data_IF_365481672996
#
_entry.id   IF_365481672996
#
_cell.length_a   1.000
_cell.length_b   1.000
_cell.length_c   1.000
_cell.angle_alpha   90.00
_cell.angle_beta   90.00
_cell.angle_gamma   90.00
#
_symmetry.space_group_name_H-M   'P 1'
#
loop_
_entity.id
_entity.type
_entity.pdbx_description
1 polymer ?
#
# COMPACT_ATOMS: atom_id res chain seq x y z
N UNK A 1 11.43 9.90 10.75
CA UNK A 1 10.51 9.51 9.14
C UNK A 1 9.63 9.27 9.61
N UNK A 2 8.20 10.26 9.27
CA UNK A 2 7.00 9.67 9.67
C UNK A 2 6.53 8.48 8.61
N UNK A 3 6.02 7.53 8.43
CA UNK A 3 5.67 6.34 7.48
C UNK A 3 3.90 5.91 7.58
N UNK A 4 3.25 5.89 6.84
CA UNK A 4 2.06 5.51 6.41
C UNK A 4 1.58 4.30 5.27
N UNK A 5 1.39 3.54 6.05
CA UNK A 5 0.83 1.90 5.53
C UNK A 5 -0.49 2.02 5.09
N UNK A 6 -0.55 2.21 3.98
CA UNK A 6 -2.36 1.72 3.62
C UNK A 6 -2.63 0.78 2.52
N UNK A 7 -3.33 -0.09 3.69
CA UNK A 7 -3.78 -1.47 2.74
C UNK A 7 -5.14 -0.96 2.04
N UNK A 8 -4.61 -1.04 0.38
CA UNK A 8 -5.87 -1.09 -0.44
C UNK A 8 -7.18 -2.19 -0.73
N UNK A 9 -7.51 -2.75 0.38
CA UNK A 9 -7.74 -3.85 0.37
C UNK A 9 -9.23 -4.21 0.87
N UNK A 10 -10.91 -3.95 0.44
CA UNK A 10 -11.70 -3.98 1.33
C UNK A 10 -11.68 -5.21 2.39
N UNK A 11 -10.95 -5.41 3.50
CA UNK A 11 -11.36 -6.52 4.76
C UNK A 11 -10.46 -5.56 5.76
N UNK A 12 -11.93 -6.18 6.77
CA UNK A 12 -11.61 -5.71 8.08
C UNK A 12 -10.39 -6.67 8.69
N UNK A 13 -9.52 -5.76 9.32
CA UNK A 13 -8.29 -6.48 9.88
C UNK A 13 -8.51 -6.26 11.44
N UNK A 14 -8.89 -7.00 12.45
CA UNK A 14 -9.38 -7.41 13.24
C UNK A 14 -7.52 -6.82 14.24
N UNK A 15 -6.56 -5.99 14.19
CA UNK A 15 -6.00 -5.74 15.39
C UNK A 15 -6.32 -5.83 16.70
N UNK A 16 -7.35 -5.50 17.57
CA UNK A 16 -7.45 -5.99 18.77
C UNK A 16 -7.47 -7.63 19.49
N UNK A 17 -8.17 -8.53 18.44
CA UNK A 17 -7.82 -10.09 18.65
C UNK A 17 -6.84 -10.71 18.32
N UNK A 18 -6.19 -10.07 17.19
CA UNK A 18 -4.71 -10.83 16.39
C UNK A 18 -4.15 -9.74 15.90
N UNK A 19 -2.89 -9.68 15.74
CA UNK A 19 -2.00 -9.27 15.12
C UNK A 19 -0.75 -10.57 14.38
N UNK A 20 -0.71 -11.13 14.90
CA UNK A 20 -0.20 -12.33 14.12
C UNK A 20 -0.57 -12.58 12.78
N UNK A 21 0.37 -12.79 11.86
CA UNK A 21 -0.41 -13.22 10.64
C UNK A 21 -0.69 -11.36 9.57
N UNK A 22 -0.59 -10.39 10.21
CA UNK A 22 -0.96 -9.04 9.58
C UNK A 22 0.67 -8.62 9.33
N UNK A 23 1.21 -8.72 8.03
CA UNK A 23 1.79 -8.13 7.64
C UNK A 23 2.09 -6.85 7.81
N UNK A 24 1.30 -6.05 7.48
CA UNK A 24 1.58 -4.33 8.04
C UNK A 24 2.06 -4.45 9.19
N UNK A 25 1.29 -4.56 10.21
CA UNK A 25 1.77 -4.86 11.80
C UNK A 25 2.49 -5.03 11.58
N UNK A 26 2.92 -6.41 11.14
CA UNK A 26 4.77 -6.63 11.36
C UNK A 26 5.94 -5.87 10.50
N UNK A 27 5.31 -5.43 9.99
CA UNK A 27 6.50 -4.32 9.38
C UNK A 27 6.20 -2.86 9.81
N UNK A 28 5.28 -2.37 10.11
CA UNK A 28 5.31 -1.13 10.71
C UNK A 28 5.84 -1.45 12.35
N UNK A 29 5.91 -2.39 13.22
CA UNK A 29 6.46 -2.55 14.42
C UNK A 29 7.78 -2.91 14.10
N UNK A 30 8.29 -3.42 13.10
CA UNK A 30 9.55 -3.38 12.59
C UNK A 30 10.57 -1.92 12.12
N UNK A 31 9.24 -1.28 11.50
CA UNK A 31 9.98 0.25 11.39
C UNK A 31 10.24 0.70 12.60
N UNK A 32 9.31 1.16 13.61
CA UNK A 32 9.66 1.46 14.94
C UNK A 32 10.13 1.21 15.98
N UNK A 33 10.65 0.07 15.89
CA UNK A 33 11.79 -0.53 16.29
C UNK A 33 13.16 0.36 15.73
N UNK A 34 13.20 0.62 14.72
CA UNK A 34 14.19 1.27 14.13
C UNK A 34 14.44 2.80 13.97
N UNK A 35 13.54 2.90 14.66
CA UNK A 35 13.48 4.90 15.16
C UNK A 35 12.64 5.39 14.25
N UNK A 36 11.72 4.51 13.71
CA UNK A 36 10.60 5.51 12.88
C UNK A 36 8.88 5.46 13.53
N UNK A 37 8.34 6.59 12.77
CA UNK A 37 7.29 6.28 13.23
C UNK A 37 6.16 5.90 12.38
N UNK A 38 5.65 4.66 12.60
CA UNK A 38 4.85 4.10 11.52
C UNK A 38 3.72 3.68 11.70
N UNK A 39 2.43 4.08 11.37
CA UNK A 39 0.92 4.02 11.26
C UNK A 39 0.37 3.13 10.13
N UNK A 40 -0.49 2.73 10.17
CA UNK A 40 -1.76 1.82 9.04
C UNK A 40 -3.18 2.65 9.19
N UNK A 41 -3.33 2.90 8.18
CA UNK A 41 -4.61 2.78 7.64
C UNK A 41 -5.64 1.27 7.51
N UNK A 42 -6.25 0.70 7.56
CA UNK A 42 -7.46 -0.12 7.38
C UNK A 42 -8.54 0.41 7.07
N UNK A 43 -8.98 -0.41 5.77
CA UNK A 43 -10.61 -0.34 6.12
C UNK A 43 -11.55 -0.80 6.70
N UNK A 44 -12.52 0.01 7.32
CA UNK A 44 -13.86 -0.93 7.61
C UNK A 44 -14.77 -0.72 6.89
N UNK A 45 -16.00 -1.17 7.40
CA UNK A 45 -17.46 -0.84 6.95
C UNK A 45 -18.41 -0.95 8.70
N UNK A 46 -17.65 -0.84 9.41
CA UNK A 46 -18.19 -0.42 11.00
C UNK A 46 -17.40 1.30 11.34
N UNK A 47 -17.61 1.97 12.18
CA UNK A 47 -17.39 3.03 13.05
C UNK A 47 -15.85 3.49 12.77
N UNK A 48 -15.35 4.38 12.08
CA UNK A 48 -14.12 4.69 12.11
C UNK A 48 -13.42 4.71 13.58
N UNK A 49 -12.41 4.34 13.88
CA UNK A 49 -11.56 4.53 15.03
C UNK A 49 -9.98 4.60 14.90
N UNK A 50 -9.32 4.79 15.94
CA UNK A 50 -7.60 4.61 15.95
C UNK A 50 -7.50 3.59 17.00
N UNK A 51 -7.01 2.45 17.11
CA UNK A 51 -6.64 1.46 17.68
C UNK A 51 -4.52 1.77 17.92
N UNK A 52 -4.22 1.74 19.28
CA UNK A 52 -2.83 1.65 19.54
C UNK A 52 -2.26 0.57 19.38
N UNK A 53 -1.16 -0.19 19.15
CA UNK A 53 -1.11 -1.37 19.31
C UNK A 53 0.85 -0.79 20.00
N UNK A 54 1.36 -1.14 20.90
CA UNK A 54 2.26 -1.08 21.95
C UNK A 54 3.49 -1.56 21.05
N UNK A 55 4.49 -1.41 20.49
CA UNK A 55 5.97 -1.68 20.61
C UNK A 55 7.02 -1.66 21.36
N UNK A 56 6.90 -2.71 22.24
CA UNK A 56 7.94 -2.71 23.11
C UNK A 56 8.18 -1.72 23.72
N UNK A 57 9.25 -0.78 24.54
CA UNK A 57 9.39 0.58 24.91
C UNK A 57 9.43 1.47 23.83
N UNK A 58 10.13 1.31 22.96
CA UNK A 58 9.83 2.24 21.68
C UNK A 58 9.07 2.82 21.34
N UNK A 59 7.49 2.80 21.43
CA UNK A 59 6.31 3.59 20.92
C UNK A 59 5.50 2.93 20.84
N UNK A 60 4.66 2.99 19.66
CA UNK A 60 3.57 2.64 19.25
C UNK A 60 3.51 2.70 17.81
N UNK A 61 2.40 1.58 17.10
CA UNK A 61 1.70 1.75 15.73
C UNK A 61 0.52 2.21 16.49
N UNK A 62 0.21 3.17 15.72
CA UNK A 62 -1.56 3.83 15.50
C UNK A 62 -1.97 3.08 13.95
N UNK A 63 -2.99 2.38 14.36
CA UNK A 63 -4.22 1.65 13.47
C UNK A 63 -5.03 2.73 13.28
N UNK A 64 -5.51 3.39 12.16
CA UNK A 64 -6.48 4.01 11.75
C UNK A 64 -7.25 3.36 10.51
N UNK A 65 -8.84 2.78 11.33
CA UNK A 65 -9.83 2.38 10.66
C UNK A 65 -10.46 3.40 9.71
N UNK A 66 -10.78 3.22 8.47
CA UNK A 66 -10.81 4.66 7.98
C UNK A 66 -12.62 3.78 6.87
N UNK A 67 -13.34 4.83 6.84
CA UNK A 67 -14.22 4.26 5.36
C UNK A 67 -13.45 4.43 3.81
N UNK A 68 -13.62 3.79 2.89
CA UNK A 68 -13.04 3.92 1.86
C UNK A 68 -14.60 3.05 1.04
N UNK A 69 -14.10 3.88 -0.60
CA UNK A 69 -15.48 3.34 -1.23
C UNK A 69 -14.45 1.92 -2.33
N UNK A 70 -15.28 0.88 -1.86
CA UNK A 70 -14.72 -0.26 -2.67
C UNK A 70 -15.38 -0.84 -3.85
N UNK A 71 -14.75 -1.40 -4.44
CA UNK A 71 -15.21 -2.27 -5.88
C UNK A 71 -13.83 -2.88 -6.41
N UNK A 72 -14.24 -4.40 -7.19
CA UNK A 72 -13.67 -5.18 -7.57
C UNK A 72 -12.40 -5.34 -6.86
N UNK A 73 -12.30 -5.53 -5.57
CA UNK A 73 -11.33 -5.85 -4.19
C UNK A 73 -10.31 -4.52 -4.49
N UNK A 74 -10.46 -3.38 -4.83
CA UNK A 74 -10.35 -2.26 -4.65
C UNK A 74 -10.65 -1.10 -3.53
N UNK A 75 -9.94 -0.56 -2.61
CA UNK A 75 -10.00 0.20 -1.55
C UNK A 75 -9.66 1.70 -2.19
N UNK A 76 -10.82 2.96 -2.15
CA UNK A 76 -9.84 4.12 -2.24
C UNK A 76 -10.95 4.90 -1.36
N UNK A 77 -9.93 5.28 -0.28
CA UNK A 77 -10.05 6.14 1.13
C UNK A 77 -10.23 7.86 0.18
N UNK A 78 -11.34 8.17 0.54
CA UNK A 78 -11.97 9.79 0.16
C UNK A 78 -11.54 10.69 1.79
N UNK A 79 -11.58 11.93 2.02
CA UNK A 79 -11.25 12.30 3.02
C UNK A 79 -10.07 11.87 4.10
N UNK A 80 -9.00 11.62 3.58
CA UNK A 80 -8.00 11.19 4.18
C UNK A 80 -6.71 12.23 3.85
N UNK A 81 -6.79 12.95 3.36
CA UNK A 81 -6.18 14.32 2.72
C UNK A 81 -5.51 14.90 3.75
N UNK A 82 -5.75 14.97 4.75
CA UNK A 82 -4.93 15.93 6.40
C UNK A 82 -3.84 14.73 7.04
N UNK A 83 -4.80 13.52 6.61
CA UNK A 83 -3.85 12.62 7.40
C UNK A 83 -2.71 12.21 6.63
N UNK A 84 -3.00 11.89 5.19
CA UNK A 84 -1.74 11.72 4.58
C UNK A 84 -0.78 12.69 4.48
N UNK A 85 -1.21 14.12 4.22
CA UNK A 85 0.26 15.36 4.63
C UNK A 85 1.09 15.09 5.72
N UNK A 86 0.54 14.43 6.75
CA UNK A 86 1.20 14.40 7.97
C UNK A 86 2.36 13.78 8.25
N UNK A 87 2.66 12.38 6.86
CA UNK A 87 3.99 11.47 6.53
C UNK A 87 4.44 12.03 5.60
N UNK A 88 5.67 11.43 5.87
CA UNK A 88 7.11 11.62 4.72
C UNK A 88 6.81 10.92 3.81
N UNK A 89 6.47 9.52 4.37
CA UNK A 89 6.04 8.46 3.19
C UNK A 89 5.31 7.64 3.46
N UNK A 90 4.03 7.56 1.95
CA UNK A 90 2.63 6.81 1.59
C UNK A 90 3.08 5.64 1.19
N UNK A 91 3.39 4.19 1.66
CA UNK A 91 3.15 2.78 1.00
C UNK A 91 1.79 2.21 1.06
N UNK A 92 1.72 2.14 -0.26
CA UNK A 92 0.52 1.16 -0.93
C UNK A 92 0.73 -0.23 -1.67
N UNK A 93 0.01 -0.95 -1.32
CA UNK A 93 -0.12 -2.37 -2.19
C UNK A 93 -0.07 -2.43 -3.50
N UNK A 94 1.03 -2.86 -4.13
CA UNK A 94 0.51 -3.67 -5.79
C UNK A 94 0.30 -2.59 -6.47
N UNK A 95 1.13 -2.60 -7.68
CA UNK A 95 0.97 -1.15 -8.74
C UNK A 95 -0.83 -1.20 -9.39
N UNK A 96 -1.48 -2.18 -9.49
CA UNK A 96 -2.61 -1.87 -10.33
C UNK A 96 -3.87 -1.99 -9.18
N UNK A 97 -3.66 -1.50 -8.06
CA UNK A 97 -4.43 -1.14 -7.44
C UNK A 97 -5.00 0.60 -7.70
N UNK A 98 -6.17 1.41 -7.72
CA UNK A 98 -6.58 2.55 -7.83
C UNK A 98 -6.60 3.56 -6.72
N UNK A 99 -6.10 3.16 -5.51
CA UNK A 99 -5.25 4.12 -4.38
C UNK A 99 -4.18 4.18 -4.55
N UNK A 100 -3.53 3.12 -5.03
CA UNK A 100 -1.84 3.19 -5.34
C UNK A 100 -1.44 4.40 -6.52
N UNK A 101 -2.68 4.25 -7.64
CA UNK A 101 -1.96 5.17 -8.93
C UNK A 101 -2.91 6.38 -8.44
N UNK A 102 -3.91 6.93 -7.70
CA UNK A 102 -4.22 8.27 -7.13
C UNK A 102 -3.18 8.51 -6.45
N UNK A 103 -2.48 7.80 -5.34
CA UNK A 103 -1.29 8.63 -4.47
C UNK A 103 0.16 8.55 -5.14
N UNK A 104 0.22 7.68 -6.10
CA UNK A 104 1.18 8.27 -6.91
C UNK A 104 1.23 9.68 -7.69
N UNK A 105 -0.15 10.11 -8.32
CA UNK A 105 -0.32 10.95 -8.79
C UNK A 105 -0.08 12.10 -8.01
N UNK A 106 -0.81 12.15 -6.85
CA UNK A 106 -1.25 13.39 -5.92
C UNK A 106 0.06 13.45 -5.05
N UNK A 107 1.18 12.33 -4.64
CA UNK A 107 1.78 12.53 -3.53
C UNK A 107 3.27 11.77 -4.24
N UNK A 108 3.65 12.55 -5.84
CA UNK A 108 4.91 11.63 -6.59
C UNK A 108 6.01 11.55 -5.59
N UNK A 109 6.43 12.54 -4.91
CA UNK A 109 7.60 12.78 -3.95
C UNK A 109 7.64 11.82 -2.84
N UNK A 110 6.65 11.58 -2.20
CA UNK A 110 6.37 10.43 -0.96
C UNK A 110 5.79 9.20 -1.27
N UNK A 111 5.43 8.76 -2.19
CA UNK A 111 4.35 7.23 -2.36
C UNK A 111 5.44 6.51 -3.10
N UNK A 112 5.39 5.55 -2.39
CA UNK A 112 6.14 4.21 -2.95
C UNK A 112 4.96 2.75 -3.01
N UNK A 113 5.45 2.15 -3.78
CA UNK A 113 4.58 1.07 -3.82
C UNK A 113 4.95 0.11 -3.53
N UNK A 114 4.58 -0.96 -2.55
CA UNK A 114 5.17 -2.22 -2.20
C UNK A 114 4.65 -3.45 -2.92
N UNK A 115 5.33 -4.18 -4.03
CA UNK A 115 5.25 -4.88 -5.29
C UNK A 115 5.18 -6.17 -4.82
N UNK A 116 4.44 -7.41 -4.48
CA UNK A 116 4.61 -8.75 -4.20
C UNK A 116 4.18 -9.81 -5.71
N UNK A 117 2.78 -9.13 -6.54
CA UNK A 117 2.71 -10.16 -7.27
C UNK A 117 3.38 -9.89 -8.72
N UNK A 118 3.19 -11.01 -9.69
CA UNK A 118 3.94 -11.67 -10.68
C UNK A 118 3.18 -11.82 -11.75
N UNK A 119 2.76 -12.15 -13.10
CA UNK A 119 2.53 -12.89 -14.28
C UNK A 119 2.55 -14.31 -14.22
N UNK A 120 1.54 -15.29 -14.00
CA UNK A 120 1.85 -16.73 -14.00
C UNK A 120 0.48 -16.88 -14.69
N UNK A 121 0.89 -18.34 -15.32
CA UNK A 121 -0.28 -19.01 -15.82
C UNK A 121 -1.43 -19.60 -15.33
N UNK A 122 -1.11 -19.42 -13.99
CA UNK A 122 -2.44 -19.91 -13.23
C UNK A 122 -3.07 -18.93 -13.19
N UNK A 123 -2.61 -17.78 -12.83
CA UNK A 123 -3.79 -16.76 -12.33
C UNK A 123 -4.34 -15.84 -13.32
N UNK A 124 -5.06 -16.17 -14.17
CA UNK A 124 -5.75 -15.80 -14.94
C UNK A 124 -6.51 -14.64 -15.01
N UNK A 125 -7.35 -14.54 -13.52
CA UNK A 125 -7.74 -13.36 -13.42
C UNK A 125 -7.07 -12.33 -13.01
N UNK A 126 -5.60 -12.64 -11.78
CA UNK A 126 -4.97 -11.32 -11.40
C UNK A 126 -4.04 -10.46 -13.08
N UNK A 127 -3.98 -11.60 -14.18
CA UNK A 127 -3.33 -11.19 -15.14
C UNK A 127 -4.29 -10.31 -16.01
N UNK A 128 -5.61 -10.92 -16.28
CA UNK A 128 -6.92 -9.87 -16.72
C UNK A 128 -7.01 -8.53 -15.73
N UNK A 129 -7.55 -8.58 -15.03
CA UNK A 129 -7.60 -7.31 -14.11
C UNK A 129 -6.16 -6.72 -14.00
N UNK A 130 -4.65 -7.19 -14.16
CA UNK A 130 -3.35 -6.26 -15.22
C UNK A 130 -3.65 -5.77 -16.56
N UNK A 131 -4.20 -6.67 -17.29
CA UNK A 131 -4.07 -5.85 -18.85
C UNK A 131 -5.44 -5.15 -18.60
N UNK A 132 -6.38 -4.76 -17.96
CA UNK A 132 -7.77 -3.97 -18.26
C UNK A 132 -7.08 -2.52 -17.57
N UNK A 133 -6.30 -2.94 -16.28
CA UNK A 133 -5.70 -1.65 -15.32
C UNK A 133 -4.27 -1.13 -16.23
N UNK A 134 -3.52 -1.35 -17.25
CA UNK A 134 -2.10 -1.33 -17.80
C UNK A 134 -2.96 -0.49 -19.16
N UNK A 135 -4.53 -0.81 -19.22
CA UNK A 135 -4.74 0.00 -21.21
C UNK A 135 -5.13 1.62 -20.35
N UNK A 136 -5.58 1.42 -19.37
CA UNK A 136 -6.38 2.77 -18.88
C UNK A 136 -5.21 3.65 -18.13
N UNK A 137 -4.06 3.06 -16.99
CA UNK A 137 -3.54 4.06 -16.36
C UNK A 137 -1.69 3.27 -16.09
N UNK A 138 -1.19 2.69 -16.96
CA UNK A 138 -0.04 2.15 -17.20
C UNK A 138 0.41 3.07 -17.77
N UNK A 139 0.46 3.84 -18.66
CA UNK A 139 1.34 5.02 -19.79
C UNK A 139 1.84 6.12 -18.75
N UNK A 140 0.50 6.79 -17.93
CA UNK A 140 0.35 7.40 -16.93
C UNK A 140 1.29 7.28 -15.65
N UNK A 141 1.31 6.11 -15.61
CA UNK A 141 2.61 5.56 -14.13
C UNK A 141 3.87 5.75 -14.53
N UNK A 142 4.02 5.39 -15.84
CA UNK A 142 5.32 5.24 -16.33
C UNK A 142 6.13 6.91 -16.17
N UNK A 143 5.24 7.81 -16.27
CA UNK A 143 5.42 8.90 -16.53
C UNK A 143 5.43 9.70 -15.41
N UNK A 144 4.76 9.17 -14.36
CA UNK A 144 5.24 10.10 -12.99
C UNK A 144 6.15 9.51 -12.23
N UNK A 145 7.26 8.33 -12.63
CA UNK A 145 8.12 7.97 -12.12
C UNK A 145 8.48 7.18 -10.63
N UNK A 146 6.98 6.97 -10.05
CA UNK A 146 7.06 5.88 -8.92
C UNK A 146 7.63 5.07 -8.41
N UNK A 147 8.43 5.49 -7.30
CA UNK A 147 8.95 4.24 -6.46
C UNK A 147 8.18 2.65 -6.28
N UNK A 148 9.24 1.93 -6.65
CA UNK A 148 8.37 0.64 -6.17
C UNK A 148 9.63 -0.46 -5.21
N UNK A 149 9.16 -0.91 -3.88
CA UNK A 149 9.82 -1.91 -3.32
C UNK A 149 9.21 -3.40 -3.73
N UNK A 150 9.78 -4.12 -4.15
CA UNK A 150 9.42 -5.60 -4.76
C UNK A 150 9.85 -6.41 -3.85
N UNK A 151 8.91 -7.33 -3.37
CA UNK A 151 8.99 -8.76 -2.64
C UNK A 151 10.14 -9.92 -3.24
N UNK A 152 10.19 -9.96 -4.35
CA UNK A 152 10.64 -10.64 -5.06
C UNK A 152 11.39 -10.65 -6.35
N UNK A 153 12.69 -11.17 -7.34
CA UNK A 153 13.12 -11.07 -8.54
C UNK A 153 11.98 -10.95 -9.67
N UNK A 154 11.16 -12.09 -9.58
CA UNK A 154 10.11 -12.11 -10.32
C UNK A 154 9.20 -10.60 -10.12
N UNK A 155 8.77 -10.41 -9.34
CA UNK A 155 8.02 -9.03 -8.94
C UNK A 155 8.65 -8.05 -9.42
N UNK A 156 10.23 -7.68 -9.65
CA UNK A 156 10.63 -6.70 -10.48
C UNK A 156 11.23 -6.75 -11.82
N UNK A 157 11.04 -8.48 -12.37
CA UNK A 157 11.01 -8.76 -13.63
C UNK A 157 9.22 -8.29 -14.09
N UNK A 158 8.59 -8.72 -13.51
CA UNK A 158 7.44 -8.23 -13.79
C UNK A 158 7.02 -6.88 -14.49
N UNK A 159 7.37 -5.71 -13.37
CA UNK A 159 7.60 -4.48 -13.55
C UNK A 159 7.97 -3.88 -14.39
N UNK A 160 9.34 -4.42 -14.88
CA UNK A 160 9.79 -3.99 -15.96
C UNK A 160 9.32 -4.75 -17.19
N UNK A 161 8.58 -5.59 -17.27
CA UNK A 161 8.08 -6.24 -18.51
C UNK A 161 6.93 -4.91 -18.40
N UNK A 162 6.57 -4.46 -17.41
CA UNK A 162 5.16 -3.16 -17.98
C UNK A 162 5.93 -2.06 -18.19
N UNK A 163 7.14 -1.98 -18.69
CA UNK A 163 8.40 -0.90 -18.56
C UNK A 163 8.19 0.61 -17.90
N UNK A 164 8.37 -0.10 -16.73
CA UNK A 164 8.65 0.53 -15.34
C UNK A 164 10.30 0.49 -15.45
N UNK A 165 10.87 1.68 -15.25
CA UNK A 165 12.22 2.13 -15.23
C UNK A 165 13.08 1.46 -13.65
N UNK A 166 13.70 0.37 -14.34
CA UNK A 166 14.56 -0.17 -13.31
C UNK A 166 15.28 0.84 -12.09
N UNK A 167 15.23 2.25 -12.51
CA UNK A 167 15.80 2.98 -11.77
C UNK A 167 15.02 2.96 -10.31
N UNK A 168 13.66 2.96 -10.94
CA UNK A 168 12.39 3.21 -9.90
C UNK A 168 12.24 1.87 -8.74
N UNK A 169 13.40 0.73 -8.91
CA UNK A 169 12.31 -0.22 -8.66
C UNK A 169 13.83 -0.86 -7.42
N UNK A 170 13.42 -1.02 -6.48
CA UNK A 170 14.36 -1.74 -5.22
C UNK A 170 14.04 -2.99 -4.96
#
# INVERSE_FOLDING_TARGET
>A
MKILIIRNYPSYMDVEKNTYNIQEVGLAKALVRKGNVCDIVFWTDKDEKEVAIPVDDRGKVTVFYKHGKTALKNTVYSGCDELFAQYDVLQTAEYNQMQSWILAKKYPEKHIVYHGPYYTPFNKRYNLMCTVFDLFFLNRYRKIGTHFITKSKLAQEFLGSKGIKASNVK
#
